data_IF_491593702420
#
_entry.id   IF_491593702420
#
_cell.length_a   1.000
_cell.length_b   1.000
_cell.length_c   1.000
_cell.angle_alpha   90.00
_cell.angle_beta   90.00
_cell.angle_gamma   90.00
#
_symmetry.space_group_name_H-M   'P 1'
#
loop_
_entity.id
_entity.type
_entity.pdbx_description
1 polymer ?
#
# COMPACT_ATOMS: atom_id res chain seq x y z
N UNK A 1 -26.13 9.35 -3.01
CA UNK A 1 -24.40 10.25 -3.36
C UNK A 1 -24.18 9.82 -4.04
N UNK A 2 -23.22 11.29 -4.06
CA UNK A 2 -22.62 11.58 -5.60
C UNK A 2 -21.79 10.74 -6.37
N UNK A 3 -22.20 9.65 -7.49
CA UNK A 3 -21.49 8.43 -8.37
C UNK A 3 -19.89 9.00 -8.23
N UNK A 4 -19.11 8.36 -7.66
CA UNK A 4 -17.76 8.42 -8.21
C UNK A 4 -17.55 8.82 -9.28
N UNK A 5 -17.09 10.16 -10.16
CA UNK A 5 -16.58 10.34 -11.14
C UNK A 5 -15.56 9.43 -11.54
N UNK A 6 -15.22 9.05 -12.71
CA UNK A 6 -14.49 8.73 -13.43
C UNK A 6 -12.61 9.40 -13.44
N UNK A 7 -13.08 10.41 -13.05
CA UNK A 7 -11.66 11.66 -12.99
C UNK A 7 -11.21 11.32 -11.36
N UNK A 8 -12.17 11.02 -10.27
CA UNK A 8 -12.04 10.53 -9.49
C UNK A 8 -11.52 9.31 -9.08
N UNK A 9 -11.32 8.24 -9.61
CA UNK A 9 -10.59 6.95 -9.94
C UNK A 9 -9.42 7.21 -10.15
N UNK A 10 -8.89 7.92 -11.42
CA UNK A 10 -8.05 7.78 -12.04
C UNK A 10 -7.21 8.89 -10.73
N UNK A 11 -7.81 9.86 -10.30
CA UNK A 11 -7.15 10.46 -9.09
C UNK A 11 -6.49 9.62 -8.30
N UNK A 12 -7.04 9.03 -7.68
CA UNK A 12 -6.99 7.69 -6.57
C UNK A 12 -6.23 7.01 -6.91
N UNK A 13 -6.45 6.02 -8.52
CA UNK A 13 -5.41 5.54 -9.02
C UNK A 13 -4.28 5.96 -8.92
N UNK A 14 -3.52 7.19 -9.39
CA UNK A 14 -2.39 7.92 -9.47
C UNK A 14 -1.51 7.99 -8.20
N UNK A 15 -2.95 8.57 -7.28
CA UNK A 15 -2.50 8.88 -5.98
C UNK A 15 -1.88 7.54 -5.17
N UNK A 16 -2.75 6.34 -5.64
CA UNK A 16 -1.62 5.20 -4.71
C UNK A 16 -0.29 4.62 -5.25
N UNK A 17 -0.46 4.68 -6.61
CA UNK A 17 1.02 4.62 -7.41
C UNK A 17 2.19 5.27 -6.64
N UNK A 18 1.82 6.90 -6.56
CA UNK A 18 2.58 7.35 -6.04
C UNK A 18 3.17 7.05 -4.80
N UNK A 19 2.39 6.63 -3.83
CA UNK A 19 2.96 6.59 -2.00
C UNK A 19 3.02 5.51 -2.56
N UNK A 20 2.77 4.19 -3.39
CA UNK A 20 3.81 3.16 -2.78
C UNK A 20 4.95 3.00 -3.71
N UNK A 21 5.53 3.81 -4.25
CA UNK A 21 7.10 4.37 -4.64
C UNK A 21 7.55 4.76 -3.43
N UNK A 22 7.24 5.31 -2.64
CA UNK A 22 7.75 5.76 -0.98
C UNK A 22 7.98 4.60 -0.02
N UNK A 23 7.93 3.27 -0.29
CA UNK A 23 8.60 2.30 0.56
C UNK A 23 9.89 1.90 -0.44
N UNK A 24 10.95 2.05 1.20
CA UNK A 24 12.09 2.00 1.28
C UNK A 24 12.81 0.56 0.58
N UNK A 25 11.86 -0.51 0.86
CA UNK A 25 12.08 -2.09 0.43
C UNK A 25 11.65 -2.35 -1.06
N UNK A 26 12.53 -2.68 -2.03
CA UNK A 26 12.20 -3.09 -3.10
C UNK A 26 11.15 -3.90 -3.30
N UNK A 27 11.08 -5.22 -3.00
CA UNK A 27 10.00 -6.02 -2.65
C UNK A 27 8.74 -5.66 -2.32
N UNK A 28 8.95 -4.83 -1.66
CA UNK A 28 7.34 -4.39 -1.34
C UNK A 28 6.73 -3.16 -1.74
N UNK A 29 7.65 -2.25 -2.51
CA UNK A 29 7.25 -1.44 -3.94
C UNK A 29 6.55 -1.89 -5.09
N UNK A 30 7.63 -3.13 -5.49
CA UNK A 30 7.02 -3.71 -6.59
C UNK A 30 5.74 -4.51 -6.53
N UNK A 31 5.82 -5.00 -5.44
CA UNK A 31 4.56 -6.16 -4.64
C UNK A 31 3.26 -4.67 -4.72
N UNK A 32 3.36 -3.49 -4.28
CA UNK A 32 1.98 -2.59 -3.56
C UNK A 32 1.93 -2.42 -5.64
N UNK A 33 2.47 -2.06 -6.07
CA UNK A 33 2.40 -1.35 -7.55
C UNK A 33 1.73 -2.28 -8.59
N UNK A 34 2.14 -3.91 -8.13
CA UNK A 34 1.65 -4.94 -9.16
C UNK A 34 0.04 -4.96 -8.67
N UNK A 35 0.02 -5.39 -7.35
CA UNK A 35 -1.16 -5.42 -6.76
C UNK A 35 -2.45 -4.24 -6.81
N UNK A 36 -1.82 -3.19 -7.05
CA UNK A 36 -2.85 -2.16 -7.17
C UNK A 36 -3.56 -2.03 -8.57
N UNK A 37 -2.38 -2.11 -9.42
CA UNK A 37 -2.19 -2.05 -11.11
C UNK A 37 -3.45 -3.74 -11.38
N UNK A 38 -3.39 -4.71 -11.00
CA UNK A 38 -3.80 -6.07 -10.85
C UNK A 38 -5.02 -5.52 -10.67
N UNK A 39 -5.27 -5.07 -9.55
CA UNK A 39 -6.76 -4.58 -8.98
C UNK A 39 -7.65 -3.73 -9.72
N UNK A 40 -6.85 -2.53 -10.54
CA UNK A 40 -7.59 -1.86 -10.56
C UNK A 40 -8.22 -2.35 -12.30
N UNK A 41 -7.32 -3.22 -12.83
CA UNK A 41 -7.90 -3.60 -13.96
C UNK A 41 -8.84 -5.16 -14.14
N UNK A 42 -8.66 -5.86 -12.89
CA UNK A 42 -9.92 -6.66 -12.48
C UNK A 42 -11.36 -6.45 -12.74
N UNK A 43 -10.71 -4.47 -11.98
CA UNK A 43 -12.47 -4.39 -11.58
C UNK A 43 -12.80 -3.01 -13.05
N UNK A 44 -11.87 -3.15 -14.14
CA UNK A 44 -12.55 -2.52 -15.38
C UNK A 44 -14.14 -1.98 -15.84
N UNK A 45 -14.16 -3.79 -15.36
CA UNK A 45 -15.95 -4.19 -16.52
C UNK A 45 -17.08 -3.88 -15.38
N UNK A 46 -16.82 -3.52 -14.38
CA UNK A 46 -17.98 -3.23 -12.95
C UNK A 46 -18.79 -2.31 -13.82
N UNK A 47 -19.92 -1.74 -14.12
CA UNK A 47 -20.66 -0.66 -14.45
C UNK A 47 -21.60 -0.25 -13.02
N UNK A 48 -21.63 -1.31 -12.28
CA UNK A 48 -22.68 -1.33 -11.02
C UNK A 48 -21.93 -0.41 -10.38
N UNK A 49 -23.08 0.89 -10.35
CA UNK A 49 -22.43 2.22 -9.56
C UNK A 49 -22.09 2.23 -7.70
N UNK A 50 -22.53 1.11 -7.31
CA UNK A 50 -22.73 0.60 -5.76
C UNK A 50 -21.68 0.63 -5.36
N UNK A 51 -21.38 -0.98 -6.14
CA UNK A 51 -19.77 -1.60 -6.09
C UNK A 51 -18.80 -0.67 -6.34
N UNK A 52 -18.84 0.36 -7.09
CA UNK A 52 -17.42 1.14 -7.88
C UNK A 52 -17.87 2.31 -6.44
N UNK A 53 -18.63 2.52 -5.68
CA UNK A 53 -17.85 3.23 -4.66
C UNK A 53 -18.02 2.65 -2.99
N UNK A 54 -17.99 1.25 -3.24
CA UNK A 54 -17.24 0.75 -2.13
C UNK A 54 -16.06 0.25 -2.40
N UNK A 55 -15.68 -0.05 -3.80
CA UNK A 55 -14.24 -0.53 -3.79
C UNK A 55 -13.54 1.04 -3.71
N UNK A 56 -14.19 2.51 -4.65
CA UNK A 56 -13.43 3.82 -4.05
C UNK A 56 -13.06 3.82 -2.47
N UNK A 57 -14.19 3.01 -1.62
CA UNK A 57 -13.64 3.51 -0.33
C UNK A 57 -13.21 2.01 0.42
N UNK A 58 -12.80 1.84 0.23
CA UNK A 58 -11.34 0.35 0.02
C UNK A 58 -10.54 1.01 -0.25
N UNK A 59 -10.61 1.78 -1.52
CA UNK A 59 -9.09 2.17 -1.92
C UNK A 59 -8.64 3.39 -1.49
N UNK A 60 -9.50 4.44 -0.39
CA UNK A 60 -9.09 5.20 0.31
C UNK A 60 -8.76 4.65 1.68
N UNK A 61 -9.23 3.58 2.03
CA UNK A 61 -8.51 3.18 3.17
C UNK A 61 -7.45 2.50 3.38
N UNK A 62 -7.11 1.74 2.27
CA UNK A 62 -6.26 1.24 1.35
C UNK A 62 -4.83 2.42 1.72
N UNK A 63 -5.51 3.27 0.83
CA UNK A 63 -4.01 4.83 0.93
C UNK A 63 -3.67 5.55 1.66
N UNK A 64 -4.89 5.34 3.02
CA UNK A 64 -3.83 6.13 3.95
C UNK A 64 -3.84 4.57 5.37
N UNK A 65 -3.42 3.30 5.48
CA UNK A 65 -2.46 1.96 5.32
C UNK A 65 -1.33 2.69 4.64
N UNK A 66 -1.16 2.92 3.76
CA UNK A 66 0.15 2.67 2.88
C UNK A 66 0.50 4.01 3.68
N UNK A 67 0.16 5.25 3.91
CA UNK A 67 0.80 6.31 4.35
C UNK A 67 1.27 6.02 5.61
N UNK A 68 0.51 5.32 6.46
CA UNK A 68 1.17 5.03 7.70
C UNK A 68 2.40 4.06 8.04
N UNK A 69 2.20 3.14 6.83
CA UNK A 69 3.10 2.16 6.59
C UNK A 69 4.49 3.07 6.34
N UNK A 70 4.81 3.69 5.48
CA UNK A 70 5.74 4.64 4.83
C UNK A 70 6.20 5.06 5.78
N UNK A 71 5.23 6.11 6.71
CA UNK A 71 5.43 7.03 7.81
C UNK A 71 6.30 6.61 9.13
N UNK A 72 5.85 4.78 9.12
CA UNK A 72 6.44 4.12 9.95
C UNK A 72 7.71 4.01 10.36
N UNK A 73 7.56 3.05 8.37
CA UNK A 73 9.50 2.57 8.15
C UNK A 73 9.84 3.62 8.37
N UNK A 74 10.05 5.39 7.97
CA UNK A 74 10.68 6.29 7.76
C UNK A 74 11.25 6.60 9.52
N UNK A 75 10.07 6.13 10.21
CA UNK A 75 10.45 6.71 11.36
C UNK A 75 11.45 6.09 12.46
N UNK A 76 11.41 4.66 12.21
CA UNK A 76 11.46 3.21 12.35
C UNK A 76 13.53 3.63 11.92
N UNK A 77 13.49 3.82 10.76
CA UNK A 77 14.70 3.84 10.08
C UNK A 77 16.24 5.10 11.13
N UNK A 78 15.23 6.20 10.77
CA UNK A 78 15.68 7.56 10.99
C UNK A 78 15.84 7.07 12.76
N UNK A 79 15.33 6.09 13.71
CA UNK A 79 15.63 5.95 14.90
C UNK A 79 16.42 5.16 15.11
N UNK A 80 16.97 3.72 14.04
CA UNK A 80 17.74 3.15 14.41
C UNK A 80 19.12 3.64 14.08
N UNK A 81 19.17 4.63 13.15
CA UNK A 81 20.26 5.45 12.70
C UNK A 81 21.56 6.26 13.80
N UNK A 82 19.74 6.73 15.50
CA UNK A 82 20.68 7.76 16.16
C UNK A 82 20.83 6.84 17.43
N UNK A 83 20.73 5.60 17.10
CA UNK A 83 21.06 4.30 18.89
C UNK A 83 22.12 3.44 18.05
N UNK A 84 23.37 3.05 18.54
CA UNK A 84 24.29 2.04 17.63
C UNK A 84 24.10 1.06 18.70
N UNK A 85 23.09 0.91 19.95
CA UNK A 85 23.55 -0.34 20.70
C UNK A 85 22.27 -1.11 20.84
N UNK A 86 21.34 -0.90 19.99
CA UNK A 86 20.13 -2.31 20.22
C UNK A 86 20.60 -3.65 18.92
N UNK A 87 20.72 -4.44 19.60
CA UNK A 87 20.78 -5.46 18.63
C UNK A 87 19.86 -5.93 17.80
N UNK A 88 20.29 -5.97 16.46
CA UNK A 88 19.58 -5.93 15.43
C UNK A 88 18.55 -7.15 14.88
N UNK A 89 18.60 -8.16 15.94
CA UNK A 89 18.28 -9.64 15.50
C UNK A 89 16.97 -9.81 15.74
N UNK A 90 15.78 -9.48 16.46
CA UNK A 90 14.58 -9.84 16.38
C UNK A 90 13.56 -8.80 17.16
N UNK A 91 13.08 -8.05 15.81
CA UNK A 91 11.55 -7.23 15.86
C UNK A 91 10.71 -7.38 14.82
N UNK A 92 9.85 -8.05 14.92
CA UNK A 92 8.62 -8.22 13.77
C UNK A 92 8.13 -6.54 13.26
N UNK A 93 8.23 -6.35 11.82
CA UNK A 93 7.96 -5.82 11.51
C UNK A 93 6.52 -5.48 11.58
N UNK A 94 6.12 -4.03 11.56
CA UNK A 94 3.89 -4.12 12.01
C UNK A 94 3.79 -4.75 10.93
N UNK A 95 3.08 -5.39 11.52
CA UNK A 95 2.04 -6.28 10.29
C UNK A 95 1.48 -5.41 9.43
N UNK A 96 1.29 -5.89 8.20
CA UNK A 96 0.92 -4.93 6.54
C UNK A 96 0.13 -6.15 6.16
N UNK A 97 -1.29 -5.85 6.40
CA UNK A 97 -1.95 -6.94 5.82
C UNK A 97 -2.65 -6.36 4.56
N UNK A 98 -0.95 -6.87 3.69
CA UNK A 98 -1.80 -7.65 2.64
C UNK A 98 -1.31 -9.02 2.17
N UNK A 99 -2.24 -9.73 2.89
CA UNK A 99 -2.44 -11.36 2.66
C UNK A 99 -0.79 -11.80 1.57
N UNK A 100 -0.49 -12.48 2.26
CA UNK A 100 0.78 -13.30 1.16
C UNK A 100 2.24 -12.68 1.60
N UNK A 101 3.23 -12.86 2.11
CA UNK A 101 4.27 -13.87 2.73
C UNK A 101 4.28 -15.30 2.35
N UNK A 102 4.96 -16.10 1.24
CA UNK A 102 5.04 -17.15 0.96
C UNK A 102 6.60 -16.98 0.48
N UNK A 103 7.52 -16.11 0.78
CA UNK A 103 9.12 -16.13 0.03
C UNK A 103 9.48 -15.61 1.16
N UNK A 104 9.71 -15.87 2.19
CA UNK A 104 10.31 -15.32 3.70
C UNK A 104 11.42 -16.70 3.70
N UNK A 105 11.58 -17.91 2.12
CA UNK A 105 12.32 -18.68 2.25
C UNK A 105 13.60 -18.55 1.16
N UNK A 106 13.28 -17.74 0.43
CA UNK A 106 14.45 -17.52 -0.73
C UNK A 106 14.58 -16.10 -0.92
N UNK A 107 16.12 -16.59 0.17
CA UNK A 107 17.35 -15.69 -0.52
C UNK A 107 17.57 -15.46 1.47
#
# INVERSE_FOLDING_TARGET
MAASSRAQVLRLYRALLRESQRFSGYNYRMYAIRRIRDAFKENKNIKDSEKIEELVKKAKANLEVIHRQVCLFLSFYLRLFILPSLHAASLPCPNFPLNLFPLAHVY
#
